data_IF_833390633106
#
_entry.id   IF_833390633106
#
_cell.length_a   1.000
_cell.length_b   1.000
_cell.length_c   1.000
_cell.angle_alpha   90.00
_cell.angle_beta   90.00
_cell.angle_gamma   90.00
#
_symmetry.space_group_name_H-M   'P 1'
#
loop_
_entity.id
_entity.type
_entity.pdbx_description
1 polymer ?
#
# COMPACT_ATOMS: atom_id res chain seq x y z
N UNK A 1 -46.92 57.00 -48.09
CA UNK A 1 -47.11 55.66 -48.18
C UNK A 1 -45.95 55.60 -49.21
N UNK A 2 -44.88 54.00 -48.51
CA UNK A 2 -44.68 52.76 -47.71
C UNK A 2 -45.00 51.98 -49.70
N UNK A 3 -43.92 51.65 -50.64
CA UNK A 3 -43.42 50.66 -49.02
C UNK A 3 -41.82 50.11 -49.61
N UNK A 4 -41.16 49.76 -48.50
CA UNK A 4 -39.62 49.35 -49.08
C UNK A 4 -39.62 48.02 -49.06
N UNK A 5 -39.23 47.31 -49.58
CA UNK A 5 -39.12 45.65 -49.75
C UNK A 5 -37.78 45.30 -49.07
N UNK A 6 -38.25 44.71 -48.18
CA UNK A 6 -37.50 43.80 -47.13
C UNK A 6 -37.19 42.60 -47.55
N UNK A 7 -35.95 42.49 -47.89
CA UNK A 7 -35.19 40.83 -48.39
C UNK A 7 -35.11 40.47 -46.86
N UNK A 8 -35.79 39.41 -46.89
CA UNK A 8 -35.48 38.54 -45.60
C UNK A 8 -34.24 37.91 -45.89
N UNK A 9 -33.17 37.67 -45.12
CA UNK A 9 -32.25 36.35 -45.61
C UNK A 9 -32.66 34.74 -45.04
N UNK A 10 -32.27 34.60 -45.86
CA UNK A 10 -33.12 33.09 -45.92
C UNK A 10 -32.28 32.16 -44.80
N UNK A 11 -33.57 31.64 -44.18
CA UNK A 11 -33.81 30.92 -42.93
C UNK A 11 -32.73 29.33 -42.97
N UNK A 12 -31.95 29.51 -41.36
CA UNK A 12 -31.23 28.37 -41.12
C UNK A 12 -30.84 27.69 -42.19
N UNK A 13 -29.38 27.39 -42.19
CA UNK A 13 -28.77 26.90 -42.21
C UNK A 13 -28.24 25.96 -40.84
N UNK A 14 -29.15 24.86 -40.38
CA UNK A 14 -29.19 24.11 -39.70
C UNK A 14 -27.23 23.59 -39.25
N UNK A 15 -26.82 24.31 -38.07
CA UNK A 15 -25.58 23.81 -37.82
C UNK A 15 -25.92 21.61 -38.37
N UNK A 16 -24.85 21.41 -39.26
CA UNK A 16 -24.65 19.99 -39.57
C UNK A 16 -24.31 19.79 -38.61
N UNK A 17 -24.97 18.74 -37.66
CA UNK A 17 -24.45 18.36 -36.85
C UNK A 17 -23.22 17.07 -37.23
N UNK A 18 -22.44 17.31 -36.30
CA UNK A 18 -21.00 16.86 -36.64
C UNK A 18 -20.99 15.35 -36.36
N UNK A 19 -20.66 14.75 -37.98
CA UNK A 19 -20.71 13.10 -37.63
C UNK A 19 -20.11 12.61 -36.69
N UNK A 20 -20.92 11.76 -36.19
CA UNK A 20 -20.24 11.50 -34.19
C UNK A 20 -19.01 10.35 -35.00
N UNK A 21 -17.77 11.07 -33.82
CA UNK A 21 -16.59 10.44 -34.23
C UNK A 21 -16.68 8.69 -33.92
N UNK A 22 -16.61 8.33 -35.11
CA UNK A 22 -16.98 6.90 -34.77
C UNK A 22 -15.38 5.85 -33.33
N UNK A 23 -14.53 6.57 -33.97
CA UNK A 23 -13.51 5.86 -33.47
C UNK A 23 -13.30 6.49 -31.98
N UNK A 24 -13.94 7.71 -31.72
CA UNK A 24 -14.08 8.26 -30.66
C UNK A 24 -14.83 7.23 -29.49
N UNK A 25 -15.72 6.88 -29.96
CA UNK A 25 -16.78 6.22 -29.85
C UNK A 25 -16.75 4.83 -29.62
N UNK A 26 -15.71 4.03 -30.29
CA UNK A 26 -15.61 2.79 -29.96
C UNK A 26 -14.05 2.75 -29.13
N UNK A 27 -13.16 3.87 -29.04
CA UNK A 27 -12.68 3.85 -27.77
C UNK A 27 -13.20 3.96 -26.34
N UNK A 28 -14.04 5.05 -26.37
CA UNK A 28 -14.96 4.74 -25.40
C UNK A 28 -15.51 3.62 -24.78
N UNK A 29 -15.83 3.12 -25.64
CA UNK A 29 -17.18 1.75 -25.28
C UNK A 29 -15.81 0.81 -24.65
N UNK A 30 -14.46 0.38 -25.63
CA UNK A 30 -13.27 -0.31 -25.45
C UNK A 30 -12.89 0.42 -23.87
N UNK A 31 -12.54 1.39 -23.40
CA UNK A 31 -11.79 1.85 -21.82
C UNK A 31 -13.25 1.24 -20.95
N UNK A 32 -14.65 1.59 -21.42
CA UNK A 32 -15.60 1.35 -20.49
C UNK A 32 -16.16 -0.27 -20.14
N UNK A 33 -15.30 -0.67 -21.02
CA UNK A 33 -15.62 -2.65 -20.62
C UNK A 33 -14.37 -3.31 -20.46
N UNK A 34 -13.46 -3.36 -21.15
CA UNK A 34 -12.31 -4.06 -20.87
C UNK A 34 -10.84 -3.51 -21.19
N UNK A 35 -10.46 -2.57 -21.69
CA UNK A 35 -9.35 -2.01 -21.87
C UNK A 35 -8.67 -1.26 -20.51
N UNK A 36 -9.19 -1.21 -19.63
CA UNK A 36 -8.71 -0.54 -18.04
C UNK A 36 -8.23 -1.81 -17.27
N UNK A 37 -9.77 -2.92 -16.93
CA UNK A 37 -9.59 -4.23 -16.16
C UNK A 37 -8.53 -4.92 -17.17
N UNK A 38 -8.29 -4.96 -18.50
CA UNK A 38 -7.78 -5.96 -19.14
C UNK A 38 -5.82 -5.29 -18.91
N UNK A 39 -5.51 -4.04 -18.83
CA UNK A 39 -4.21 -3.36 -18.78
C UNK A 39 -4.25 -3.20 -17.36
N UNK A 40 -4.87 -3.17 -16.64
CA UNK A 40 -4.63 -3.47 -15.09
C UNK A 40 -4.20 -5.15 -14.52
N UNK A 41 -4.65 -5.65 -15.05
CA UNK A 41 -4.83 -7.22 -14.56
C UNK A 41 -2.77 -7.23 -15.53
N UNK A 42 -3.02 -7.52 -16.86
CA UNK A 42 -1.61 -7.37 -17.47
C UNK A 42 -0.28 -6.96 -17.08
N UNK A 43 -0.81 -5.92 -16.36
CA UNK A 43 -0.15 -5.02 -15.67
C UNK A 43 1.17 -6.02 -14.38
N UNK A 44 -0.59 -6.22 -13.44
CA UNK A 44 -0.06 -7.27 -12.18
C UNK A 44 0.82 -8.64 -12.58
N UNK A 45 0.65 -9.17 -13.58
CA UNK A 45 0.93 -10.40 -14.13
C UNK A 45 2.25 -10.21 -14.78
N UNK A 46 2.46 -9.33 -15.47
CA UNK A 46 3.91 -8.76 -16.31
C UNK A 46 5.12 -8.13 -14.90
N UNK A 47 4.14 -7.98 -13.93
CA UNK A 47 5.15 -7.17 -13.03
C UNK A 47 5.61 -8.29 -11.84
N UNK A 48 4.39 -9.05 -11.98
CA UNK A 48 5.10 -10.69 -10.86
C UNK A 48 6.01 -11.32 -12.20
N UNK A 49 5.73 -11.74 -13.24
CA UNK A 49 6.56 -12.19 -14.00
C UNK A 49 8.02 -11.95 -14.01
N UNK A 50 8.25 -10.39 -14.52
CA UNK A 50 9.35 -9.68 -14.69
C UNK A 50 10.35 -10.05 -13.51
N UNK A 51 9.58 -9.55 -12.05
CA UNK A 51 9.89 -10.09 -10.88
C UNK A 51 10.66 -11.68 -10.73
N UNK A 52 10.15 -12.35 -11.13
CA UNK A 52 10.19 -13.63 -11.05
C UNK A 52 11.09 -13.91 -11.60
N UNK A 53 11.69 -13.31 -12.97
CA UNK A 53 12.37 -13.56 -14.13
C UNK A 53 13.92 -13.03 -13.50
N UNK A 54 13.98 -11.59 -12.45
CA UNK A 54 14.69 -11.22 -11.64
C UNK A 54 15.21 -9.70 -13.13
N UNK A 55 14.25 -9.60 -13.75
CA UNK A 55 14.50 -8.51 -14.66
C UNK A 55 14.04 -6.74 -14.34
N UNK A 56 13.30 -7.07 -13.70
CA UNK A 56 12.85 -5.76 -12.43
C UNK A 56 12.88 -5.99 -10.66
N UNK A 57 13.30 -5.16 -10.48
CA UNK A 57 13.49 -5.10 -8.68
C UNK A 57 12.19 -5.41 -7.90
N UNK A 58 11.99 -6.51 -7.04
CA UNK A 58 10.88 -6.51 -6.81
C UNK A 58 10.15 -6.14 -5.78
N UNK A 59 11.07 -4.54 -5.05
CA UNK A 59 10.28 -3.26 -5.03
C UNK A 59 9.41 -2.35 -6.05
N UNK A 60 9.92 -2.19 -6.60
CA UNK A 60 9.74 -1.74 -8.42
C UNK A 60 8.48 -2.63 -9.32
N UNK A 61 8.00 -3.67 -9.04
CA UNK A 61 7.28 -4.60 -9.74
C UNK A 61 6.28 -4.60 -8.53
N UNK A 62 6.62 -4.97 -7.16
CA UNK A 62 5.34 -4.57 -6.68
C UNK A 62 5.10 -3.21 -6.68
N UNK A 63 5.26 -2.06 -6.56
CA UNK A 63 4.59 -1.08 -6.57
C UNK A 63 3.70 -1.06 -7.62
N UNK A 64 4.55 -1.25 -9.27
CA UNK A 64 3.29 -1.31 -10.47
C UNK A 64 2.40 -2.30 -10.16
N UNK A 65 2.18 -3.41 -9.47
CA UNK A 65 1.09 -4.07 -8.92
C UNK A 65 0.32 -3.38 -8.26
N UNK A 66 0.37 -2.73 -7.02
CA UNK A 66 -0.23 -1.94 -6.12
C UNK A 66 -1.27 -0.85 -7.35
N UNK A 67 -0.36 -0.37 -8.44
CA UNK A 67 -1.09 1.02 -8.88
C UNK A 67 -2.16 0.37 -9.61
N UNK A 68 -1.87 -0.77 -10.41
CA UNK A 68 -2.42 -1.46 -10.91
C UNK A 68 -4.20 -2.14 -10.28
N UNK A 69 -3.82 -2.62 -9.12
CA UNK A 69 -4.91 -3.18 -8.43
C UNK A 69 -5.47 -1.94 -8.07
N UNK A 70 -4.92 -1.23 -7.34
CA UNK A 70 -5.87 0.33 -6.46
C UNK A 70 -6.59 1.22 -8.68
N UNK A 71 -5.92 0.65 -9.36
CA UNK A 71 -7.17 1.59 -10.91
C UNK A 71 -7.81 0.44 -10.87
N UNK A 72 -7.63 -0.45 -10.78
CA UNK A 72 -9.16 -1.98 -11.11
C UNK A 72 -10.30 -1.70 -10.37
N UNK A 73 -10.35 -1.55 -8.48
CA UNK A 73 -10.59 -0.70 -7.66
C UNK A 73 -11.77 0.31 -8.10
N UNK A 74 -10.48 1.17 -8.32
CA UNK A 74 -11.37 2.46 -8.99
C UNK A 74 -12.26 2.40 -10.31
N UNK A 75 -11.57 1.80 -10.95
CA UNK A 75 -12.63 1.38 -12.34
C UNK A 75 -14.07 1.18 -11.82
N UNK A 76 -13.86 -0.13 -10.85
CA UNK A 76 -15.17 -0.71 -10.55
C UNK A 76 -15.98 0.05 -9.95
N UNK A 77 -15.14 0.95 -9.08
CA UNK A 77 -16.35 2.05 -8.24
C UNK A 77 -16.84 3.13 -9.23
N UNK A 78 -15.83 3.84 -10.38
CA UNK A 78 -16.18 5.03 -11.18
C UNK A 78 -16.83 4.26 -12.28
N UNK A 79 -16.61 3.36 -12.77
CA UNK A 79 -17.52 2.64 -14.24
C UNK A 79 -18.59 3.93 -14.27
N UNK A 80 -19.87 3.58 -13.52
CA UNK A 80 -21.02 4.30 -14.61
C UNK A 80 -20.15 6.22 -14.95
N UNK A 81 -19.40 6.48 -14.54
CA UNK A 81 -19.04 8.25 -14.74
C UNK A 81 -18.25 8.10 -16.50
N UNK A 82 -17.36 6.78 -16.72
CA UNK A 82 -17.48 6.80 -17.99
C UNK A 82 -18.03 6.78 -19.00
N UNK A 83 -19.91 6.91 -18.36
CA UNK A 83 -20.99 6.60 -19.43
C UNK A 83 -21.35 7.85 -20.39
N UNK A 84 -21.07 7.74 -21.49
CA UNK A 84 -21.59 9.31 -22.50
C UNK A 84 -22.33 9.57 -22.16
N UNK A 85 -23.30 9.38 -21.36
CA UNK A 85 -24.31 10.07 -20.62
C UNK A 85 -24.22 11.11 -19.23
N UNK A 86 -22.93 10.44 -18.60
CA UNK A 86 -22.63 11.01 -17.50
C UNK A 86 -22.47 12.60 -17.39
N UNK A 87 -22.91 13.49 -16.59
CA UNK A 87 -22.29 14.79 -17.15
C UNK A 87 -21.10 15.14 -16.43
N UNK A 88 -20.74 16.06 -17.67
CA UNK A 88 -19.17 16.47 -17.12
C UNK A 88 -18.60 16.69 -16.27
N UNK A 89 -19.41 17.39 -15.31
CA UNK A 89 -19.03 17.99 -13.80
C UNK A 89 -18.65 16.76 -12.96
N UNK A 90 -19.11 15.92 -13.02
CA UNK A 90 -19.52 14.44 -12.33
C UNK A 90 -18.02 13.85 -12.70
N UNK A 91 -18.14 13.22 -14.22
CA UNK A 91 -16.39 12.80 -14.91
C UNK A 91 -15.32 13.85 -14.84
N UNK A 92 -15.25 14.91 -14.76
CA UNK A 92 -14.22 15.91 -14.04
C UNK A 92 -14.15 15.40 -12.03
N UNK A 93 -15.60 15.53 -11.73
CA UNK A 93 -15.47 15.24 -10.04
C UNK A 93 -14.67 14.18 -10.10
N UNK A 94 -15.42 12.66 -10.30
CA UNK A 94 -15.10 11.69 -10.41
C UNK A 94 -13.38 11.09 -10.72
N UNK A 95 -12.85 11.96 -11.70
CA UNK A 95 -11.48 12.22 -11.82
C UNK A 95 -10.48 12.68 -11.12
N UNK A 96 -11.09 13.77 -10.13
CA UNK A 96 -10.26 14.36 -9.40
C UNK A 96 -10.74 13.54 -8.09
N UNK A 97 -11.60 12.96 -7.66
CA UNK A 97 -11.50 12.24 -6.62
C UNK A 97 -10.76 10.97 -6.49
N UNK A 98 -10.91 10.36 -7.85
CA UNK A 98 -10.22 9.07 -8.25
C UNK A 98 -8.28 9.18 -8.34
N UNK A 99 -8.25 10.52 -8.92
CA UNK A 99 -6.49 10.98 -8.29
C UNK A 99 -6.17 10.65 -6.97
N UNK A 100 -6.70 11.78 -5.88
CA UNK A 100 -6.53 11.97 -5.01
C UNK A 100 -6.87 10.10 -4.53
N UNK A 101 -7.56 9.85 -4.38
CA UNK A 101 -8.03 8.80 -3.82
C UNK A 101 -7.18 7.29 -4.06
N UNK A 102 -6.09 7.47 -5.03
CA UNK A 102 -5.49 6.29 -5.95
C UNK A 102 -3.58 6.74 -4.50
N UNK A 103 -3.48 8.41 -4.88
CA UNK A 103 -2.27 8.67 -4.67
C UNK A 103 -2.24 8.20 -2.74
N UNK A 104 -3.31 8.71 -2.04
CA UNK A 104 -3.83 8.64 -0.61
C UNK A 104 -3.82 7.04 -0.23
N UNK A 105 -4.59 5.81 -0.87
CA UNK A 105 -4.51 4.57 -0.89
C UNK A 105 -3.31 4.47 -1.17
N UNK A 106 -2.52 4.77 -2.09
CA UNK A 106 -1.25 4.13 -2.71
C UNK A 106 0.00 4.41 -1.70
N UNK A 107 -0.03 5.63 -1.18
CA UNK A 107 0.98 6.19 0.36
C UNK A 107 1.33 5.62 0.80
N UNK A 108 0.78 4.29 2.00
CA UNK A 108 1.25 3.25 2.95
C UNK A 108 2.08 2.36 2.57
N UNK A 109 1.73 1.80 1.49
CA UNK A 109 2.45 1.20 0.75
C UNK A 109 3.71 1.21 -0.24
N UNK A 110 3.51 2.54 -0.78
CA UNK A 110 4.64 3.18 -1.31
C UNK A 110 5.99 3.48 -0.30
N UNK A 111 5.41 4.37 0.70
CA UNK A 111 6.56 4.59 2.05
C UNK A 111 6.92 3.17 2.86
N UNK A 112 6.27 2.27 2.98
CA UNK A 112 6.66 0.84 3.31
C UNK A 112 7.62 0.33 2.36
N UNK A 113 7.26 0.28 0.89
CA UNK A 113 8.23 -0.22 0.27
C UNK A 113 9.73 0.65 -0.41
N UNK A 114 9.37 1.94 -0.43
CA UNK A 114 10.75 2.95 -0.05
C UNK A 114 10.47 3.72 1.05
N UNK A 115 11.57 3.40 2.26
CA UNK A 115 11.23 4.19 3.25
C UNK A 115 12.47 5.19 3.24
N UNK A 116 13.00 5.55 2.16
CA UNK A 116 13.93 6.66 2.13
C UNK A 116 15.04 6.59 2.50
N UNK A 117 15.94 7.88 2.46
CA UNK A 117 17.36 7.55 3.11
C UNK A 117 17.47 7.39 4.38
N UNK A 118 18.47 6.54 4.43
CA UNK A 118 18.71 5.46 5.94
C UNK A 118 19.27 6.66 6.68
N UNK A 119 19.21 6.95 7.82
CA UNK A 119 20.00 7.52 8.66
C UNK A 119 21.09 6.75 9.00
N UNK A 120 21.26 5.35 9.40
CA UNK A 120 21.92 4.60 9.51
C UNK A 120 21.78 3.33 8.76
N UNK A 121 23.16 3.10 7.86
CA UNK A 121 23.32 2.46 6.31
C UNK A 121 24.17 1.00 7.25
N UNK A 122 23.62 -0.06 7.25
CA UNK A 122 23.93 -1.13 6.58
C UNK A 122 25.57 -1.63 7.60
N UNK A 123 25.14 -1.02 8.79
CA UNK A 123 26.40 -1.16 9.69
C UNK A 123 26.57 -2.47 10.60
N UNK A 124 27.51 -3.25 10.28
CA UNK A 124 27.92 -4.44 10.64
C UNK A 124 28.31 -4.39 12.30
N UNK A 125 27.33 -5.40 13.11
CA UNK A 125 27.79 -5.49 14.55
C UNK A 125 28.06 -6.86 15.03
N UNK A 126 29.37 -6.71 15.47
CA UNK A 126 29.78 -8.41 15.71
C UNK A 126 29.16 -8.82 17.24
N UNK A 127 28.94 -10.28 18.02
CA UNK A 127 28.72 -10.27 19.19
C UNK A 127 29.91 -10.08 19.96
N UNK A 128 31.14 -9.88 19.78
CA UNK A 128 32.15 -9.16 20.70
C UNK A 128 32.31 -7.98 20.54
N UNK A 129 31.11 -6.79 20.16
CA UNK A 129 30.62 -5.72 20.36
C UNK A 129 31.82 -4.59 19.56
N UNK A 130 32.04 -5.23 18.19
CA UNK A 130 32.78 -4.60 17.34
C UNK A 130 31.78 -3.94 16.54
N UNK A 131 32.16 -2.79 15.75
CA UNK A 131 31.14 -1.75 15.39
C UNK A 131 29.92 -0.98 16.06
N UNK A 132 30.27 -1.05 17.83
CA UNK A 132 29.53 -0.32 18.72
C UNK A 132 30.34 0.61 19.26
N UNK A 133 30.00 1.91 20.03
CA UNK A 133 28.17 2.38 19.60
C UNK A 133 27.69 2.93 18.34
N UNK A 134 26.99 2.46 18.12
CA UNK A 134 26.16 2.92 16.64
C UNK A 134 25.62 4.15 17.21
N UNK A 135 25.91 5.45 16.45
CA UNK A 135 24.80 6.50 16.74
C UNK A 135 23.84 6.93 15.14
N UNK A 136 22.55 6.89 15.83
CA UNK A 136 21.76 6.86 15.05
C UNK A 136 21.26 8.66 15.14
N UNK A 137 21.54 9.29 14.01
CA UNK A 137 20.80 10.67 13.89
C UNK A 137 19.75 11.00 13.45
N UNK A 138 18.81 10.65 14.64
CA UNK A 138 17.01 10.82 14.97
C UNK A 138 16.61 12.27 15.03
N UNK A 139 17.48 13.07 15.88
CA UNK A 139 16.84 14.19 16.14
C UNK A 139 15.70 15.12 15.17
N UNK A 140 14.79 15.64 15.71
CA UNK A 140 13.58 15.92 14.63
C UNK A 140 12.57 14.52 14.62
N UNK A 141 12.90 13.23 14.77
CA UNK A 141 12.30 12.15 14.29
C UNK A 141 11.54 11.90 16.00
N UNK A 142 10.21 11.64 15.55
CA UNK A 142 9.04 11.28 17.22
C UNK A 142 9.55 9.78 17.06
N UNK A 143 9.72 8.68 15.92
CA UNK A 143 10.14 7.33 15.79
C UNK A 143 10.92 7.48 14.53
N UNK A 144 11.77 5.92 15.05
CA UNK A 144 12.30 5.36 13.83
C UNK A 144 12.06 4.27 13.87
N UNK A 145 12.61 3.47 12.48
CA UNK A 145 12.64 2.09 12.37
C UNK A 145 13.51 1.59 12.11
N UNK A 146 13.94 0.71 12.75
CA UNK A 146 15.33 -0.14 13.35
C UNK A 146 14.98 -1.69 12.89
N UNK A 147 16.05 -1.38 11.60
CA UNK A 147 15.97 -2.91 10.81
C UNK A 147 17.62 -3.38 11.21
N UNK A 148 17.20 -4.92 11.14
CA UNK A 148 17.92 -6.00 11.83
C UNK A 148 18.04 -6.97 11.16
N UNK A 149 19.45 -7.45 10.42
CA UNK A 149 19.04 -8.48 9.23
C UNK A 149 20.54 -9.28 10.21
N UNK A 150 19.99 -10.40 10.18
CA UNK A 150 20.95 -11.91 11.00
C UNK A 150 21.65 -12.90 9.21
N UNK A 151 22.57 -12.34 9.61
CA UNK A 151 23.08 -13.04 7.89
C UNK A 151 23.51 -14.69 8.59
N UNK A 152 22.32 -15.35 8.59
CA UNK A 152 22.65 -16.84 9.17
C UNK A 152 22.91 -17.32 7.86
N UNK A 153 24.14 -18.08 7.98
CA UNK A 153 24.96 -18.60 6.61
C UNK A 153 24.10 -19.87 5.83
N UNK A 154 23.54 -20.22 5.00
CA UNK A 154 23.09 -21.19 4.78
C UNK A 154 23.59 -23.04 4.95
N UNK A 155 22.70 -23.50 5.97
CA UNK A 155 23.41 -24.87 6.93
C UNK A 155 24.23 -25.85 5.64
N UNK A 156 25.11 -26.14 5.71
CA UNK A 156 26.48 -26.86 4.79
C UNK A 156 25.21 -28.20 4.05
N UNK A 157 24.68 -28.67 5.25
CA UNK A 157 24.13 -30.24 5.60
C UNK A 157 22.75 -29.99 5.25
N UNK A 158 22.17 -28.51 4.48
CA UNK A 158 20.66 -28.46 4.10
C UNK A 158 19.71 -28.72 5.42
N UNK A 159 19.89 -28.16 6.64
CA UNK A 159 19.21 -28.43 7.62
C UNK A 159 18.86 -27.16 8.24
N UNK A 160 18.11 -27.26 9.27
CA UNK A 160 17.35 -25.69 10.11
C UNK A 160 18.92 -25.27 10.97
N UNK A 161 18.82 -23.82 10.31
CA UNK A 161 19.83 -23.35 11.71
C UNK A 161 19.53 -23.40 13.10
N UNK A 162 20.68 -23.05 14.01
CA UNK A 162 19.88 -23.17 15.49
C UNK A 162 19.48 -21.78 15.62
N UNK A 163 18.66 -21.44 16.46
CA UNK A 163 18.12 -19.94 16.62
C UNK A 163 19.11 -19.25 17.24
N UNK A 164 19.32 -17.61 16.87
CA UNK A 164 20.32 -16.32 17.17
C UNK A 164 19.35 -15.66 17.82
N UNK A 165 19.38 -15.76 19.25
CA UNK A 165 18.78 -14.59 20.20
C UNK A 165 19.46 -13.42 20.07
N UNK A 166 19.12 -12.38 19.97
CA UNK A 166 20.11 -11.26 20.26
C UNK A 166 19.09 -10.43 21.13
N UNK A 167 19.67 -9.86 21.98
CA UNK A 167 19.61 -8.29 22.58
C UNK A 167 20.14 -7.32 22.68
N UNK A 168 19.83 -5.98 22.16
CA UNK A 168 20.09 -5.08 22.16
C UNK A 168 19.95 -3.73 23.00
N UNK A 169 20.61 -3.04 23.61
CA UNK A 169 20.60 -1.98 24.45
C UNK A 169 20.47 -0.58 23.42
N UNK A 170 19.52 0.52 23.11
CA UNK A 170 19.68 1.17 22.94
C UNK A 170 19.21 2.54 24.29
N UNK A 171 20.60 3.44 23.92
CA UNK A 171 20.52 4.81 24.82
C UNK A 171 19.64 5.72 24.49
N UNK A 172 19.25 6.90 24.91
CA UNK A 172 18.48 7.89 24.66
C UNK A 172 17.85 9.05 25.44
N UNK A 173 18.18 10.24 25.72
CA UNK A 173 17.82 10.92 26.91
C UNK A 173 17.88 10.04 28.47
N UNK A 174 19.03 9.74 28.24
CA UNK A 174 19.62 9.05 29.68
C UNK A 174 18.89 7.74 29.75
N UNK A 175 17.81 7.10 28.97
CA UNK A 175 17.08 6.46 29.83
C UNK A 175 17.72 4.70 28.64
N UNK A 176 18.09 3.98 29.26
CA UNK A 176 18.40 2.51 28.68
C UNK A 176 17.24 1.76 28.50
N UNK A 177 17.01 0.98 27.28
CA UNK A 177 16.12 0.77 26.38
C UNK A 177 16.62 -0.74 25.73
N UNK A 178 16.21 -2.05 26.62
CA UNK A 178 16.14 -2.92 25.63
C UNK A 178 15.18 -3.96 24.93
N UNK A 179 16.08 -3.99 23.54
CA UNK A 179 15.25 -5.03 22.96
C UNK A 179 15.67 -5.90 22.35
N UNK A 180 14.77 -7.61 22.48
CA UNK A 180 15.03 -8.61 22.43
C UNK A 180 14.26 -9.25 21.42
N UNK A 181 15.02 -10.01 20.55
CA UNK A 181 14.14 -10.89 19.52
C UNK A 181 14.99 -12.10 19.04
N UNK A 182 14.83 -13.04 17.98
CA UNK A 182 15.56 -13.85 17.31
C UNK A 182 15.62 -13.92 16.54
N UNK A 183 16.66 -14.71 15.79
CA UNK A 183 16.50 -15.29 14.02
C UNK A 183 16.07 -16.42 14.13
N UNK A 184 15.57 -17.13 13.27
CA UNK A 184 14.87 -18.90 13.09
C UNK A 184 15.38 -18.63 12.16
N UNK A 185 16.20 -20.46 11.48
CA UNK A 185 16.16 -20.91 9.96
C UNK A 185 15.44 -22.12 10.30
N UNK A 186 13.94 -22.08 9.89
CA UNK A 186 13.05 -23.94 10.20
C UNK A 186 12.81 -24.67 8.67
N UNK A 187 13.31 -25.96 9.15
CA UNK A 187 12.13 -26.63 7.72
C UNK A 187 11.06 -27.09 8.79
N UNK A 188 9.98 -27.11 7.81
CA UNK A 188 8.41 -27.76 8.56
C UNK A 188 7.70 -28.53 7.50
N UNK A 189 7.47 -29.95 7.84
CA UNK A 189 6.75 -30.87 7.06
C UNK A 189 5.43 -30.38 6.93
N UNK A 190 4.90 -29.59 5.96
CA UNK A 190 3.62 -29.02 5.55
C UNK A 190 3.32 -30.71 4.38
N UNK A 191 1.65 -30.68 5.02
CA UNK A 191 0.98 -32.21 4.40
C UNK A 191 0.33 -31.26 3.11
N UNK A 192 0.80 -32.07 2.13
CA UNK A 192 0.26 -31.52 0.80
C UNK A 192 -0.51 -32.94 0.23
N UNK A 193 -1.57 -32.59 0.63
CA UNK A 193 -3.27 -33.46 0.07
C UNK A 193 -3.01 -34.51 0.71
N UNK A 194 -3.65 -35.71 0.17
CA UNK A 194 -4.03 -36.97 0.85
C UNK A 194 -2.68 -38.27 1.02
N UNK A 195 -2.03 -37.53 0.08
CA UNK A 195 -0.46 -38.44 0.04
C UNK A 195 0.86 -38.11 0.05
N UNK A 196 0.68 -36.53 0.31
CA UNK A 196 2.26 -36.08 -0.17
C UNK A 196 2.39 -35.30 1.13
N UNK A 197 4.06 -35.36 1.50
CA UNK A 197 4.13 -34.23 2.64
C UNK A 197 5.33 -33.16 1.68
N UNK A 198 5.32 -31.59 1.76
CA UNK A 198 6.36 -31.12 1.18
C UNK A 198 7.22 -30.15 2.77
N UNK A 199 8.89 -30.32 2.44
CA UNK A 199 9.14 -29.58 3.21
C UNK A 199 9.29 -28.22 2.65
N UNK A 200 8.92 -27.57 3.46
CA UNK A 200 8.46 -25.73 3.30
C UNK A 200 9.69 -25.31 4.77
N UNK A 201 10.78 -24.54 3.60
CA UNK A 201 11.49 -23.83 4.32
C UNK A 201 11.30 -22.41 5.11
N UNK A 202 11.08 -22.15 6.11
CA UNK A 202 10.50 -20.98 6.65
C UNK A 202 11.99 -20.81 7.40
N UNK A 203 12.28 -19.34 6.66
CA UNK A 203 13.29 -17.94 7.55
C UNK A 203 12.96 -17.20 7.72
N UNK A 204 13.92 -16.49 8.92
CA UNK A 204 13.54 -15.45 9.46
C UNK A 204 14.74 -14.79 10.26
N UNK A 205 14.98 -14.10 9.02
CA UNK A 205 16.69 -13.65 9.16
C UNK A 205 16.82 -12.12 9.31
N UNK A 206 15.38 -11.57 9.55
CA UNK A 206 15.44 -10.03 9.43
C UNK A 206 13.77 -9.68 10.53
N UNK A 207 14.49 -8.15 11.26
CA UNK A 207 13.28 -8.02 11.82
C UNK A 207 13.04 -6.48 11.76
N UNK A 208 12.22 -6.13 11.69
CA UNK A 208 11.66 -4.55 11.58
C UNK A 208 11.16 -3.80 12.94
N UNK A 209 11.45 -3.27 13.74
CA UNK A 209 11.17 -3.06 14.70
C UNK A 209 11.01 -1.36 14.81
N UNK A 210 9.77 -0.20 15.48
CA UNK A 210 9.60 0.58 15.70
C UNK A 210 9.38 0.87 16.71
N UNK A 211 10.75 1.68 16.65
CA UNK A 211 11.54 2.73 18.43
C UNK A 211 10.84 3.98 18.28
N UNK A 212 9.99 4.52 19.16
CA UNK A 212 9.40 5.80 19.87
C UNK A 212 10.45 6.71 20.36
N UNK A 213 10.57 7.56 19.37
CA UNK A 213 11.72 8.70 19.89
C UNK A 213 10.50 9.81 20.39
N UNK A 214 10.18 10.18 22.20
CA UNK A 214 9.18 11.42 22.16
C UNK A 214 10.01 12.45 22.33
N UNK A 215 11.37 12.71 22.89
CA UNK A 215 11.85 13.90 22.71
C UNK A 215 12.70 13.92 21.51
N UNK A 216 12.79 13.21 20.37
CA UNK A 216 13.12 13.52 19.11
C UNK A 216 14.52 14.17 19.52
N UNK A 217 15.32 13.31 19.60
CA UNK A 217 17.16 13.36 20.07
C UNK A 217 17.82 12.54 19.36
N UNK A 218 18.93 12.26 18.98
CA UNK A 218 19.90 11.41 18.92
C UNK A 218 19.68 10.05 19.85
N UNK A 219 19.51 8.96 18.83
CA UNK A 219 19.62 7.53 19.41
C UNK A 219 21.32 6.73 19.38
N UNK A 220 21.83 5.93 20.28
CA UNK A 220 22.92 5.26 20.69
C UNK A 220 22.76 3.72 20.70
N UNK A 221 23.34 2.15 20.10
CA UNK A 221 22.69 1.74 19.98
C UNK A 221 24.87 1.15 21.11
N UNK A 222 24.62 1.33 22.16
CA UNK A 222 25.75 0.71 22.95
C UNK A 222 26.15 -0.88 23.20
N UNK A 223 24.53 -1.85 23.33
CA UNK A 223 25.21 -2.95 23.57
C UNK A 223 24.69 -3.94 22.55
N UNK A 224 24.95 -5.12 22.00
CA UNK A 224 24.67 -6.11 21.45
C UNK A 224 25.14 -7.30 21.73
N UNK A 225 24.03 -8.15 22.28
CA UNK A 225 24.38 -9.68 22.60
C UNK A 225 23.89 -10.42 21.77
N UNK A 226 24.44 -11.63 21.08
CA UNK A 226 24.39 -12.67 20.37
C UNK A 226 24.19 -13.81 20.99
N UNK A 227 23.57 -14.96 21.16
CA UNK A 227 23.44 -16.30 22.08
C UNK A 227 23.31 -16.98 20.46
N UNK A 228 23.77 -17.95 19.85
CA UNK A 228 25.48 -18.32 20.50
C UNK A 228 26.36 -17.28 20.55
N UNK A 229 27.64 -16.99 21.09
CA UNK A 229 28.36 -15.80 21.02
C UNK A 229 29.37 -15.86 19.52
N UNK A 230 29.12 -17.43 18.73
CA UNK A 230 29.52 -17.39 17.73
C UNK A 230 28.72 -17.11 16.45
N UNK A 231 27.70 -16.64 16.77
CA UNK A 231 26.79 -15.81 16.12
C UNK A 231 27.19 -15.27 14.53
N UNK A 232 26.89 -14.90 13.66
CA UNK A 232 27.03 -14.16 12.38
C UNK A 232 26.95 -12.84 12.59
N UNK A 233 27.38 -11.93 11.94
CA UNK A 233 27.40 -10.41 12.52
C UNK A 233 25.91 -10.27 11.53
N UNK A 234 25.21 -9.11 12.83
CA UNK A 234 24.15 -8.58 12.45
C UNK A 234 24.24 -7.32 11.80
N UNK A 235 23.22 -7.38 10.81
CA UNK A 235 23.32 -5.97 9.96
C UNK A 235 22.71 -4.83 10.41
N UNK A 236 22.73 -3.79 10.70
CA UNK A 236 22.04 -2.96 11.48
C UNK A 236 21.75 -1.47 10.79
N UNK A 237 20.56 -1.48 10.39
CA UNK A 237 20.04 0.00 9.22
C UNK A 237 18.67 0.57 10.42
N UNK A 238 19.02 2.13 10.16
CA UNK A 238 17.99 2.89 10.91
C UNK A 238 17.20 3.72 9.66
N UNK A 239 15.93 3.80 10.08
CA UNK A 239 15.58 4.85 8.72
C UNK A 239 14.44 6.09 9.62
N UNK A 240 13.58 7.06 9.17
CA UNK A 240 12.71 7.95 9.49
C UNK A 240 11.19 6.98 9.50
N UNK A 241 10.88 7.04 11.00
CA UNK A 241 9.13 6.53 10.27
C UNK A 241 8.93 7.27 9.79
N UNK A 242 8.15 6.95 8.56
CA UNK A 242 7.24 7.58 7.64
C UNK A 242 5.72 8.11 7.88
N UNK A 243 5.71 7.09 8.50
CA UNK A 243 4.29 7.73 9.04
C UNK A 243 3.61 8.41 10.60
N UNK A 244 2.90 9.15 9.90
CA UNK A 244 2.34 10.20 11.47
C UNK A 244 2.29 9.54 12.78
N UNK A 245 2.14 9.63 13.89
CA UNK A 245 1.42 9.37 14.78
C UNK A 245 -0.23 8.32 14.60
N UNK A 246 -0.64 7.35 15.73
CA UNK A 246 -1.54 6.94 15.07
C UNK A 246 -2.89 7.25 15.95
N UNK A 247 -2.65 8.74 16.05
CA UNK A 247 -4.22 9.74 16.23
C UNK A 247 -3.96 10.48 14.99
N UNK A 248 -2.91 10.76 14.13
CA UNK A 248 -3.30 11.49 12.91
C UNK A 248 -3.59 10.64 11.85
N UNK A 249 -3.20 9.30 11.93
CA UNK A 249 -3.28 8.43 11.18
C UNK A 249 -5.04 7.79 10.77
N UNK A 250 -5.11 7.64 12.38
CA UNK A 250 -7.11 7.72 12.28
C UNK A 250 -8.36 8.50 12.25
N UNK A 251 -7.30 9.65 12.44
CA UNK A 251 -8.37 11.10 11.48
C UNK A 251 -7.89 11.35 10.15
N UNK A 252 -7.31 10.62 9.47
CA UNK A 252 -6.91 10.83 7.82
C UNK A 252 -7.60 9.45 7.43
N UNK A 253 -7.39 8.36 8.10
CA UNK A 253 -8.29 7.38 7.54
C UNK A 253 -9.77 7.77 7.81
N UNK A 254 -10.24 8.27 9.19
CA UNK A 254 -11.56 8.60 9.16
C UNK A 254 -11.80 10.16 8.42
N UNK A 255 -11.85 10.73 7.71
CA UNK A 255 -11.70 11.58 6.67
C UNK A 255 -11.74 11.27 5.56
N UNK A 256 -11.17 10.66 5.49
CA UNK A 256 -10.70 9.62 3.77
C UNK A 256 -12.01 8.86 3.54
N UNK A 257 -12.75 8.30 4.53
CA UNK A 257 -13.65 7.28 4.72
C UNK A 257 -14.86 8.27 4.72
N UNK A 258 -14.76 9.19 5.38
CA UNK A 258 -16.13 10.24 5.04
C UNK A 258 -16.47 10.95 4.08
N UNK A 259 -14.89 11.30 3.06
CA UNK A 259 -15.03 12.36 2.19
C UNK A 259 -15.83 11.04 1.08
N UNK A 260 -15.41 9.69 0.84
CA UNK A 260 -15.53 8.56 -0.22
C UNK A 260 -17.26 8.14 0.35
N UNK A 261 -17.66 7.86 1.55
CA UNK A 261 -19.25 7.78 1.62
C UNK A 261 -19.91 8.87 1.62
N UNK A 262 -19.21 10.06 1.34
CA UNK A 262 -19.97 11.45 0.81
C UNK A 262 -20.32 10.92 -0.61
N UNK A 263 -18.89 10.77 -1.31
CA UNK A 263 -18.85 10.85 -3.24
C UNK A 263 -20.35 9.71 -3.50
N UNK A 264 -19.82 8.42 -2.91
CA UNK A 264 -21.11 7.17 -3.01
C UNK A 264 -22.33 7.79 -2.64
N UNK A 265 -22.53 8.28 -1.78
CA UNK A 265 -24.01 8.46 -1.37
C UNK A 265 -24.95 9.64 -1.32
N UNK A 266 -23.50 10.72 -2.28
CA UNK A 266 -24.58 12.27 -2.53
C UNK A 266 -23.97 12.51 -3.96
N UNK A 267 -23.35 11.96 -4.57
CA UNK A 267 -22.49 12.20 -5.63
C UNK A 267 -22.92 11.03 -6.58
N UNK A 268 -22.59 11.71 -8.27
CA UNK A 268 -23.15 10.77 -9.67
C UNK A 268 -23.05 9.18 -9.56
N UNK A 269 -23.03 8.44 -8.62
CA UNK A 269 -21.99 7.10 -8.74
C UNK A 269 -23.29 6.64 -7.61
N UNK A 270 -24.49 7.01 -7.74
CA UNK A 270 -25.45 6.31 -6.59
C UNK A 270 -25.37 4.99 -6.93
N UNK A 271 -25.43 4.47 -8.51
CA UNK A 271 -25.27 3.17 -9.11
C UNK A 271 -24.66 1.99 -8.52
N UNK A 272 -23.53 2.43 -8.13
CA UNK A 272 -22.06 1.41 -7.55
C UNK A 272 -22.64 0.90 -5.95
N UNK A 273 -23.61 1.07 -5.26
CA UNK A 273 -23.80 0.85 -3.91
C UNK A 273 -22.71 0.86 -2.69
N UNK A 274 -22.14 2.09 -3.12
CA UNK A 274 -21.03 1.57 -1.98
C UNK A 274 -19.71 1.22 -2.60
N UNK A 275 -19.24 0.61 -3.71
CA UNK A 275 -18.07 0.08 -3.85
C UNK A 275 -17.10 0.96 -3.55
N UNK A 276 -16.76 2.10 -4.02
CA UNK A 276 -15.67 2.56 -3.84
C UNK A 276 -15.66 2.93 -2.20
N UNK A 277 -16.09 2.98 -1.43
CA UNK A 277 -16.72 2.73 0.46
C UNK A 277 -16.25 1.77 0.67
N UNK A 278 -16.51 0.44 0.10
CA UNK A 278 -15.87 -0.91 0.43
C UNK A 278 -14.48 -1.65 -0.12
N UNK A 279 -14.37 -0.78 -1.35
CA UNK A 279 -13.17 -0.36 -1.99
C UNK A 279 -11.90 -0.18 -0.88
N UNK A 280 -12.24 1.13 -0.59
CA UNK A 280 -11.71 2.13 0.45
C UNK A 280 -11.31 1.30 1.86
N UNK A 281 -12.50 0.93 2.50
CA UNK A 281 -12.08 0.36 3.34
C UNK A 281 -10.69 -1.06 3.45
N UNK A 282 -11.08 -2.12 2.51
CA UNK A 282 -10.72 -3.26 2.14
C UNK A 282 -9.08 -2.94 1.76
N UNK A 283 -8.97 -1.58 1.17
CA UNK A 283 -6.94 -1.14 1.15
C UNK A 283 -6.65 -0.43 2.12
N UNK A 284 -7.58 -0.35 3.32
CA UNK A 284 -7.13 0.24 4.56
C UNK A 284 -6.79 -0.86 5.46
N UNK A 285 -7.57 -1.90 5.26
CA UNK A 285 -7.32 -3.42 6.17
C UNK A 285 -6.01 -3.84 5.29
N UNK A 286 -5.88 -4.00 4.53
CA UNK A 286 -4.72 -4.50 3.58
C UNK A 286 -3.28 -4.10 3.42
N UNK A 287 -3.49 -2.21 3.82
CA UNK A 287 -2.46 -1.38 4.28
C UNK A 287 -1.85 -1.76 5.71
N UNK A 288 -3.11 -2.08 6.42
CA UNK A 288 -3.04 -2.11 8.24
C UNK A 288 -1.56 -3.58 8.23
N UNK A 289 -2.13 -4.21 7.56
CA UNK A 289 -1.42 -5.88 7.54
C UNK A 289 -0.36 -6.08 7.16
N UNK A 290 -0.15 -5.34 5.67
CA UNK A 290 0.99 -4.87 4.96
C UNK A 290 2.03 -4.15 5.99
N UNK A 291 1.98 -3.30 6.61
CA UNK A 291 2.82 -2.34 7.25
C UNK A 291 3.05 -2.78 8.89
N UNK A 292 1.60 -3.97 9.54
CA UNK A 292 2.17 -4.39 11.06
C UNK A 292 2.57 -6.46 10.37
N UNK A 293 3.09 -6.55 9.17
CA UNK A 293 3.98 -7.17 8.66
C UNK A 293 5.13 -7.17 9.31
N UNK A 294 6.52 -8.44 9.92
CA UNK A 294 7.52 -7.88 10.52
C UNK A 294 8.32 -8.19 8.79
N UNK A 295 7.76 -8.40 7.85
CA UNK A 295 8.83 -8.39 6.65
C UNK A 295 9.79 -7.59 6.37
N UNK A 296 11.28 -7.25 6.52
CA UNK A 296 11.68 -6.09 6.21
C UNK A 296 11.96 -5.83 4.85
N UNK A 297 11.61 -6.47 4.31
CA UNK A 297 11.50 -6.24 2.59
C UNK A 297 10.52 -6.51 2.16
N UNK A 298 9.03 -6.31 1.72
CA UNK A 298 7.94 -6.71 1.72
C UNK A 298 7.92 -7.03 -0.04
N UNK A 299 7.50 -8.15 -0.31
CA UNK A 299 7.13 -9.06 -1.77
C UNK A 299 5.73 -9.24 -2.19
N UNK A 300 5.90 -10.03 -3.37
CA UNK A 300 4.24 -10.57 -3.63
C UNK A 300 4.35 -11.19 -2.48
N UNK A 301 4.20 -11.91 -1.63
CA UNK A 301 3.90 -12.95 -0.86
C UNK A 301 3.11 -11.90 0.34
N UNK A 302 4.17 -11.16 0.75
CA UNK A 302 3.10 -10.16 1.86
C UNK A 302 2.37 -9.13 1.10
N UNK A 303 2.49 -8.86 -0.05
CA UNK A 303 1.21 -8.23 -0.26
C UNK A 303 0.04 -8.73 -0.84
N UNK A 304 0.42 -10.21 -1.09
CA UNK A 304 -1.41 -10.93 -1.49
C UNK A 304 -1.42 -11.56 0.25
N UNK A 305 -0.71 -11.78 0.73
CA UNK A 305 -1.17 -12.02 2.79
C UNK A 305 -1.71 -11.27 2.95
N UNK A 306 -1.38 -9.88 2.92
CA UNK A 306 -1.98 -8.77 3.26
C UNK A 306 -3.18 -7.91 2.72
N UNK A 307 -3.38 -8.86 1.48
CA UNK A 307 -4.84 -8.55 0.78
C UNK A 307 -5.64 -9.76 1.06
N UNK A 308 -5.41 -10.85 1.67
CA UNK A 308 -6.48 -11.90 1.95
C UNK A 308 -6.65 -11.77 3.21
N UNK A 309 -5.76 -11.24 4.22
CA UNK A 309 -6.38 -11.20 5.86
C UNK A 309 -6.90 -10.08 5.66
N UNK A 310 -6.15 -8.66 5.33
CA UNK A 310 -6.99 -7.43 5.67
C UNK A 310 -7.89 -6.72 4.64
N UNK A 311 -7.68 -7.32 3.89
CA UNK A 311 -9.02 -6.98 2.98
C UNK A 311 -10.43 -7.08 3.07
N UNK A 312 -10.82 -8.60 3.69
CA UNK A 312 -11.58 -8.64 3.97
C UNK A 312 -12.60 -8.04 5.15
N UNK A 313 -11.65 -7.97 5.99
CA UNK A 313 -11.55 -7.33 7.50
C UNK A 313 -12.19 -5.70 7.24
N UNK A 314 -11.32 -4.98 6.00
CA UNK A 314 -11.55 -3.59 5.90
C UNK A 314 -12.58 -3.81 5.28
N UNK A 315 -13.33 -4.75 3.83
CA UNK A 315 -14.49 -4.67 3.28
C UNK A 315 -15.53 -4.88 4.74
N UNK A 316 -15.84 -6.10 5.55
CA UNK A 316 -16.88 -6.01 6.19
C UNK A 316 -16.78 -4.85 7.26
N UNK A 317 -16.02 -3.91 7.38
CA UNK A 317 -16.23 -2.81 8.24
C UNK A 317 -16.64 -1.69 7.19
N UNK A 318 -16.38 -1.42 6.01
CA UNK A 318 -16.75 -0.63 5.24
C UNK A 318 -18.11 -0.78 4.66
N UNK A 319 -18.42 -2.05 4.76
CA UNK A 319 -20.02 -2.48 4.91
C UNK A 319 -20.80 -2.38 5.81
N UNK A 320 -20.37 -2.30 6.87
CA UNK A 320 -21.28 -1.66 7.98
C UNK A 320 -21.28 0.02 8.08
N UNK A 321 -20.07 0.18 7.51
CA UNK A 321 -19.85 2.08 7.56
C UNK A 321 -21.29 2.75 6.85
N UNK A 322 -21.36 2.28 5.10
CA UNK A 322 -21.98 1.92 4.39
C UNK A 322 -23.39 2.12 4.74
N UNK A 323 -23.85 1.17 5.09
CA UNK A 323 -25.35 0.40 5.85
C UNK A 323 -25.60 1.30 6.94
N UNK A 324 -24.56 1.98 7.61
CA UNK A 324 -24.99 2.89 8.82
C UNK A 324 -25.32 4.43 7.38
N UNK A 325 -24.30 4.91 7.16
CA UNK A 325 -24.48 6.15 6.25
C UNK A 325 -26.02 5.74 5.54
N UNK A 326 -26.32 5.11 5.02
CA UNK A 326 -27.55 4.53 4.27
C UNK A 326 -28.53 5.21 5.00
N UNK A 327 -28.80 4.87 6.67
CA UNK A 327 -29.42 5.18 7.57
C UNK A 327 -29.85 6.13 8.02
N UNK A 328 -28.39 6.90 7.66
CA UNK A 328 -28.35 8.16 8.84
C UNK A 328 -28.05 9.40 7.87
N UNK A 329 -28.12 9.72 6.58
CA UNK A 329 -27.19 10.06 5.40
C UNK A 329 -28.71 10.12 4.68
N UNK A 330 -29.68 11.13 4.76
CA UNK A 330 -30.95 11.23 3.57
C UNK A 330 -30.56 11.14 2.15
N UNK A 331 -31.14 11.14 1.32
CA UNK A 331 -30.29 11.21 0.01
C UNK A 331 -31.32 12.50 -0.60
N UNK A 332 -30.59 13.48 -1.16
CA UNK A 332 -31.17 14.86 -1.47
C UNK A 332 -32.82 13.88 -2.74
N UNK A 333 -33.54 14.70 -2.81
CA UNK A 333 -34.82 14.15 -3.79
C UNK A 333 -34.17 14.74 -5.09
N UNK A 334 -34.52 13.98 -6.18
CA UNK A 334 -34.10 14.33 -7.58
C UNK A 334 -35.09 15.43 -7.62
#
# INVERSE_FOLDING_TARGET
>A
MATASRMRPPAGSRPRAASPNLTALLVLDALRTWVIPAAASAIIVAAAALSAAGLVSGAGALAWAIVAALVLLLYIGERPLLAPDAPRRDQLLGAAVGLVWLAVCYLPFYTRIFPGAPLVDAVEVKANGSGLPVHIPAAGHRAIDLVLEGKLPPNPTGGAQPPVHYRLTLEGQGVRRVVEGQFEDTLKTQRLGRRGTTVVHQSHNSELRVLPNPGAQDLAVTQLTLEPESAPAVTLSAFAHPLPGPVVLGLAVATLLAAIVAFDRLGAVAETDGALTLATAAVIGAAIIFWTSNAVHPDFRTLVGSAIFGGPVGFAAGALLWWVAKKLIARPAP
#
